data_IF_328763822712
#
_entry.id   IF_328763822712
#
_cell.length_a   1.000
_cell.length_b   1.000
_cell.length_c   1.000
_cell.angle_alpha   90.00
_cell.angle_beta   90.00
_cell.angle_gamma   90.00
#
_symmetry.space_group_name_H-M   'P 1'
#
loop_
_entity.id
_entity.type
_entity.pdbx_description
1 polymer ?
#
# COMPACT_ATOMS: atom_id res chain seq x y z
N UNK A 1 -1.25 76.43 5.63
CA UNK A 1 0.04 75.11 6.37
C UNK A 1 -0.79 74.12 5.72
N UNK A 2 -0.65 73.04 5.44
CA UNK A 2 -0.63 71.61 5.43
C UNK A 2 -1.88 71.21 5.90
N UNK A 3 -2.53 70.04 5.94
CA UNK A 3 -1.91 68.62 4.81
C UNK A 3 -3.13 68.18 4.22
N UNK A 4 -2.88 67.43 2.93
CA UNK A 4 -3.33 66.71 2.22
C UNK A 4 -3.40 65.83 3.09
N UNK A 5 -4.54 64.20 3.61
CA UNK A 5 -3.79 62.95 3.74
C UNK A 5 -5.18 62.45 3.15
N UNK A 6 -5.26 61.39 2.44
CA UNK A 6 -5.91 60.81 1.63
C UNK A 6 -6.49 59.45 2.29
N UNK A 7 -7.78 59.26 2.45
CA UNK A 7 -8.32 58.53 3.71
C UNK A 7 -7.70 56.80 2.90
N UNK A 8 -6.92 56.53 3.55
CA UNK A 8 -6.37 55.10 3.58
C UNK A 8 -8.07 54.55 3.48
N UNK A 9 -8.42 53.13 2.63
CA UNK A 9 -8.98 51.75 2.74
C UNK A 9 -7.84 51.11 3.30
N UNK A 10 -8.18 51.02 4.56
CA UNK A 10 -8.14 49.99 5.66
C UNK A 10 -9.29 49.22 5.46
N UNK A 11 -9.37 47.94 4.70
CA UNK A 11 -10.01 46.60 4.50
C UNK A 11 -9.19 46.12 5.57
N UNK A 12 -9.76 46.29 7.23
CA UNK A 12 -9.21 45.16 8.13
C UNK A 12 -9.79 43.80 7.80
N UNK A 13 -8.73 43.30 6.96
CA UNK A 13 -8.62 41.48 6.97
C UNK A 13 -8.88 41.23 8.70
N UNK A 14 -9.39 41.12 9.17
CA UNK A 14 -10.17 40.96 10.64
C UNK A 14 -10.04 39.04 10.15
N UNK A 15 -8.91 38.64 10.42
CA UNK A 15 -9.24 36.91 10.56
C UNK A 15 -10.20 36.85 11.83
N UNK A 16 -11.12 35.62 11.01
CA UNK A 16 -11.69 34.79 12.43
C UNK A 16 -12.06 33.70 11.58
N UNK A 17 -10.90 32.64 12.63
CA UNK A 17 -10.75 31.34 12.51
C UNK A 17 -11.36 30.45 10.86
N UNK A 18 -10.79 30.34 10.11
CA UNK A 18 -10.96 28.86 9.47
C UNK A 18 -11.02 27.62 10.73
N UNK A 19 -12.16 27.07 10.26
CA UNK A 19 -12.05 25.55 10.86
C UNK A 19 -11.35 24.78 10.07
N UNK A 20 -9.81 24.65 10.69
CA UNK A 20 -9.08 24.29 9.86
C UNK A 20 -8.49 22.75 11.58
N UNK A 21 -10.12 21.95 11.09
CA UNK A 21 -9.72 20.84 11.51
C UNK A 21 -8.17 19.77 10.97
N UNK A 22 -6.99 20.74 10.60
CA UNK A 22 -6.05 19.65 10.62
C UNK A 22 -5.11 19.92 11.97
N UNK A 23 -5.61 19.08 12.85
CA UNK A 23 -4.98 18.80 13.62
C UNK A 23 -4.07 17.39 13.00
N UNK A 24 -2.85 17.68 12.43
CA UNK A 24 -1.60 16.68 11.97
C UNK A 24 -1.44 16.36 13.50
N UNK A 25 -1.21 14.88 13.60
CA UNK A 25 -0.41 14.04 14.79
C UNK A 25 1.04 14.31 14.19
N UNK A 26 1.91 14.80 14.83
CA UNK A 26 2.82 14.65 14.94
C UNK A 26 3.43 13.24 15.44
N UNK A 27 4.57 12.75 15.26
CA UNK A 27 5.51 11.84 15.81
C UNK A 27 4.96 10.49 15.15
N UNK A 28 5.32 8.96 14.53
CA UNK A 28 6.70 8.84 15.37
C UNK A 28 7.78 9.16 13.63
N UNK A 29 8.60 10.11 13.92
CA UNK A 29 9.90 10.17 13.19
C UNK A 29 10.77 8.92 13.36
N UNK A 30 11.34 8.59 11.53
CA UNK A 30 11.65 6.97 11.49
C UNK A 30 11.42 5.88 11.48
N UNK A 31 10.16 5.70 10.19
CA UNK A 31 10.00 4.63 9.34
C UNK A 31 8.65 5.32 8.32
N UNK A 32 9.25 4.84 7.11
CA UNK A 32 9.04 4.56 6.60
C UNK A 32 7.60 5.22 6.25
N UNK A 33 8.41 6.65 4.98
CA UNK A 33 7.39 7.65 4.40
C UNK A 33 7.32 7.29 3.13
N UNK A 34 6.30 6.56 3.08
CA UNK A 34 5.25 6.38 1.52
C UNK A 34 4.58 6.48 2.04
N UNK A 35 3.39 7.26 1.36
CA UNK A 35 1.68 7.11 1.08
C UNK A 35 1.30 6.45 0.22
N UNK A 36 2.19 5.10 -0.29
CA UNK A 36 1.44 4.12 -0.66
C UNK A 36 1.34 3.05 -0.15
N UNK A 37 2.47 2.38 0.67
CA UNK A 37 1.88 1.18 1.49
C UNK A 37 0.63 1.27 2.13
N UNK A 38 -0.19 2.91 2.54
CA UNK A 38 -1.43 2.83 3.05
C UNK A 38 -2.76 2.67 2.62
N UNK A 39 -2.56 3.30 0.95
CA UNK A 39 -3.58 3.22 -0.23
C UNK A 39 -4.34 2.30 0.08
N UNK A 40 -3.97 1.03 0.18
CA UNK A 40 -4.46 -0.78 -0.48
C UNK A 40 -4.33 -1.37 1.32
N UNK A 41 -3.81 -0.52 2.22
CA UNK A 41 -3.87 -1.13 3.80
C UNK A 41 -5.29 -0.81 4.58
N UNK A 42 -6.07 -2.37 5.02
CA UNK A 42 -7.14 -1.71 6.02
C UNK A 42 -7.10 -2.11 6.83
N UNK A 43 -6.03 -2.80 7.62
CA UNK A 43 -6.01 -3.04 8.95
C UNK A 43 -4.17 -2.69 9.14
N UNK A 44 -3.67 -1.41 10.27
CA UNK A 44 -2.61 -1.41 10.67
C UNK A 44 -1.88 -1.96 11.84
N UNK A 45 -0.79 -2.56 12.08
CA UNK A 45 0.03 -2.50 13.36
C UNK A 45 0.71 -1.63 13.24
N UNK A 46 0.80 -0.35 14.38
CA UNK A 46 1.92 0.90 14.40
C UNK A 46 3.03 -0.01 15.46
N UNK A 47 2.94 -0.67 15.70
CA UNK A 47 4.09 -1.30 16.85
C UNK A 47 3.44 -1.41 18.02
N UNK A 48 2.50 -1.10 18.75
CA UNK A 48 1.51 -2.05 19.74
C UNK A 48 0.05 -1.64 19.33
N UNK A 49 -0.55 -0.93 19.01
CA UNK A 49 -2.51 -1.20 18.73
C UNK A 49 -2.46 -1.74 17.36
N UNK A 50 -3.77 -1.83 17.12
CA UNK A 50 -4.35 -2.84 15.69
C UNK A 50 -5.35 -1.53 15.16
N UNK A 51 -4.81 -0.87 14.00
CA UNK A 51 -5.59 0.22 13.67
C UNK A 51 -6.26 -0.15 12.60
N UNK A 52 -7.58 0.68 12.37
CA UNK A 52 -8.59 0.69 10.73
C UNK A 52 -7.41 1.48 10.18
N UNK A 53 -7.48 1.56 8.63
CA UNK A 53 -7.09 2.12 7.60
C UNK A 53 -8.47 2.57 6.61
N UNK A 54 -8.97 3.62 6.28
CA UNK A 54 -9.58 4.41 5.43
C UNK A 54 -9.00 5.44 4.54
N UNK A 55 -9.18 5.17 3.10
CA UNK A 55 -8.79 6.01 2.04
C UNK A 55 -7.29 6.90 2.63
N UNK A 56 -6.16 5.98 2.51
CA UNK A 56 -5.20 5.42 2.88
C UNK A 56 -4.65 6.23 4.30
N UNK A 57 -5.41 6.44 5.19
CA UNK A 57 -5.19 7.35 6.48
C UNK A 57 -6.20 6.45 7.56
N UNK A 58 -5.29 6.17 8.59
CA UNK A 58 -5.63 5.40 9.77
C UNK A 58 -6.89 5.82 10.58
N UNK A 59 -7.99 5.45 10.63
CA UNK A 59 -9.30 6.00 11.04
C UNK A 59 -9.20 5.79 12.73
N UNK A 60 -8.67 4.86 13.39
CA UNK A 60 -8.95 4.81 15.11
C UNK A 60 -8.08 3.58 14.96
N UNK A 61 -7.78 3.26 16.34
CA UNK A 61 -6.70 2.17 17.07
C UNK A 61 -7.69 1.88 18.00
N UNK A 62 -7.09 0.71 18.58
CA UNK A 62 -6.86 0.03 19.74
C UNK A 62 -6.54 0.85 20.62
N UNK A 63 -6.84 0.44 21.92
CA UNK A 63 -5.96 1.82 22.77
C UNK A 63 -5.83 0.86 23.92
N UNK A 64 -4.50 -0.33 23.84
CA UNK A 64 -4.05 -1.18 24.90
C UNK A 64 -2.70 -0.64 25.19
N UNK A 65 -2.70 -0.71 26.90
CA UNK A 65 -1.37 -0.12 27.42
C UNK A 65 -0.13 -0.99 26.90
N UNK A 66 1.09 -0.64 26.66
CA UNK A 66 2.09 -1.07 25.99
C UNK A 66 3.39 -1.45 26.70
N UNK A 67 3.84 -2.34 27.42
CA UNK A 67 4.86 -2.81 28.32
C UNK A 67 5.72 -3.15 27.76
N UNK A 68 7.07 -2.07 27.23
CA UNK A 68 8.55 -2.82 27.13
C UNK A 68 8.91 -1.63 26.16
N UNK A 69 9.87 -2.22 25.37
CA UNK A 69 10.15 -1.45 24.03
C UNK A 69 9.35 -1.92 22.64
N UNK A 70 8.73 -1.41 22.26
CA UNK A 70 7.91 -1.23 21.11
C UNK A 70 8.42 -1.21 20.08
N UNK A 71 9.78 -1.89 19.57
CA UNK A 71 10.00 -1.55 17.93
C UNK A 71 10.24 -3.18 17.79
N UNK A 72 8.38 -3.24 17.68
CA UNK A 72 7.61 -4.25 16.49
C UNK A 72 7.30 -3.70 15.05
N UNK A 73 7.86 -4.04 13.90
CA UNK A 73 8.11 -3.06 12.91
C UNK A 73 6.53 -3.06 12.38
N UNK A 74 6.06 -1.65 12.36
CA UNK A 74 5.09 -1.35 12.04
C UNK A 74 4.39 -1.65 10.96
N UNK A 75 3.73 -2.04 10.28
CA UNK A 75 3.46 -3.13 9.35
C UNK A 75 1.65 -2.79 8.95
N UNK A 76 1.49 -3.20 7.81
CA UNK A 76 0.18 -3.45 7.18
C UNK A 76 0.13 -5.23 7.94
N UNK A 77 -1.46 -5.09 8.45
CA UNK A 77 -1.74 -6.49 8.32
C UNK A 77 -2.56 -6.76 7.38
N UNK A 78 -3.28 -6.60 6.54
CA UNK A 78 -4.54 -6.92 6.14
C UNK A 78 -4.64 -5.37 4.76
N UNK A 79 -4.75 -6.13 3.66
CA UNK A 79 -4.86 -5.49 2.44
C UNK A 79 -6.20 -5.09 2.01
N UNK A 80 -6.37 -4.61 1.00
CA UNK A 80 -7.75 -4.92 0.11
C UNK A 80 -7.75 -5.60 -0.81
N UNK A 81 -8.80 -6.25 -1.27
CA UNK A 81 -9.14 -7.06 -2.21
C UNK A 81 -8.90 -6.68 -3.63
N UNK A 82 -8.08 -7.40 -4.60
CA UNK A 82 -7.84 -7.08 -5.58
C UNK A 82 -6.70 -5.75 -5.57
N UNK A 83 -6.03 -5.62 -4.60
CA UNK A 83 -4.81 -4.73 -5.30
C UNK A 83 -3.63 -5.51 -5.67
N UNK A 84 -2.38 -4.84 -5.96
CA UNK A 84 -1.38 -5.72 -6.17
C UNK A 84 -0.86 -6.36 -4.80
N UNK A 85 -0.51 -5.22 -3.59
CA UNK A 85 -0.07 -5.91 -2.33
C UNK A 85 -0.95 -7.17 -2.32
N UNK A 86 -2.31 -7.24 -1.89
CA UNK A 86 -3.34 -8.37 -1.73
C UNK A 86 -2.67 -9.66 -2.46
N UNK A 87 -2.53 -9.02 -3.30
CA UNK A 87 -2.10 -10.24 -5.04
C UNK A 87 -0.96 -11.08 -4.61
N UNK A 88 0.61 -10.38 -4.10
CA UNK A 88 1.25 -10.94 -3.68
C UNK A 88 1.10 -12.13 -3.29
N UNK A 89 0.36 -10.98 -1.44
CA UNK A 89 0.34 -12.51 -0.56
C UNK A 89 -0.46 -13.65 -0.70
N UNK A 90 -1.52 -13.53 -1.57
CA UNK A 90 -2.24 -14.67 -2.03
C UNK A 90 -1.48 -15.73 -2.91
N UNK A 91 -0.41 -15.17 -3.69
CA UNK A 91 0.74 -15.48 -4.87
C UNK A 91 1.21 -16.14 -3.98
N UNK A 92 2.04 -15.78 -2.86
CA UNK A 92 3.08 -16.07 -1.59
C UNK A 92 2.42 -17.44 -0.75
N UNK A 93 0.77 -17.42 -0.40
CA UNK A 93 0.22 -18.32 0.04
C UNK A 93 -0.24 -19.40 -0.77
N UNK A 94 -0.39 -19.06 -2.28
CA UNK A 94 -0.28 -20.29 -2.89
C UNK A 94 0.68 -21.32 -3.18
N UNK A 95 0.55 -22.39 -4.02
CA UNK A 95 1.12 -23.59 -4.82
C UNK A 95 1.61 -22.62 -5.95
N UNK A 96 1.77 -21.58 -6.21
CA UNK A 96 2.83 -21.17 -7.20
C UNK A 96 3.81 -21.01 -6.34
N UNK A 97 4.36 -20.55 -5.18
CA UNK A 97 5.84 -20.96 -4.85
C UNK A 97 6.22 -21.88 -4.80
N UNK A 98 5.84 -23.27 -4.70
CA UNK A 98 6.30 -24.45 -5.14
C UNK A 98 7.22 -24.47 -6.25
N UNK A 99 6.75 -23.52 -7.58
CA UNK A 99 7.15 -24.31 -8.57
C UNK A 99 8.36 -22.78 -8.95
N UNK A 100 8.43 -21.70 -8.13
CA UNK A 100 9.68 -20.49 -8.42
C UNK A 100 9.76 -19.72 -7.16
N UNK A 101 10.34 -18.88 -6.98
CA UNK A 101 10.51 -17.24 -6.69
C UNK A 101 9.14 -16.38 -7.08
N UNK A 102 8.56 -15.67 -6.31
CA UNK A 102 7.61 -14.13 -7.18
C UNK A 102 9.00 -13.37 -7.18
N UNK A 103 8.65 -12.51 -8.77
CA UNK A 103 8.87 -11.51 -8.70
C UNK A 103 8.50 -10.53 -8.18
N UNK A 104 8.65 -9.71 -7.34
CA UNK A 104 8.33 -8.10 -7.02
C UNK A 104 8.49 -6.74 -8.32
N UNK A 105 9.56 -7.29 -9.16
CA UNK A 105 9.87 -6.28 -10.31
C UNK A 105 8.48 -6.63 -11.43
N UNK A 106 7.80 -7.66 -11.31
CA UNK A 106 7.22 -7.93 -12.72
C UNK A 106 6.12 -8.47 -12.10
N UNK A 107 4.81 -7.67 -11.55
CA UNK A 107 3.16 -7.64 -11.25
C UNK A 107 2.68 -6.87 -12.61
N UNK A 108 1.95 -7.41 -13.04
CA UNK A 108 0.42 -6.89 -13.57
C UNK A 108 -1.07 -7.18 -13.84
N UNK A 109 -1.26 -6.25 -13.55
CA UNK A 109 -3.21 -6.40 -13.99
C UNK A 109 -3.49 -6.60 -14.86
N UNK A 110 -4.78 -7.84 -15.42
CA UNK A 110 -5.07 -7.42 -16.78
C UNK A 110 -6.24 -7.57 -16.47
N UNK A 111 -6.71 -6.41 -16.72
CA UNK A 111 -8.35 -5.74 -16.73
C UNK A 111 -9.17 -6.55 -17.73
N UNK A 112 -9.11 -7.01 -18.55
CA UNK A 112 -10.33 -8.17 -18.88
C UNK A 112 -10.35 -9.28 -18.57
N UNK A 113 -9.23 -9.89 -17.80
CA UNK A 113 -9.54 -11.31 -16.90
C UNK A 113 -9.29 -10.89 -15.60
N UNK A 114 -9.16 -9.77 -15.29
CA UNK A 114 -9.29 -9.45 -13.40
C UNK A 114 -8.59 -10.22 -12.88
N UNK A 115 -7.47 -10.21 -13.06
CA UNK A 115 -6.27 -11.12 -12.94
C UNK A 115 -4.74 -10.12 -12.35
N UNK A 116 -4.29 -10.52 -11.39
CA UNK A 116 -3.02 -10.57 -11.46
C UNK A 116 -2.22 -11.08 -12.16
N UNK A 117 -0.88 -10.81 -12.78
CA UNK A 117 0.15 -11.53 -13.20
C UNK A 117 1.36 -11.37 -12.79
N UNK A 118 2.10 -11.98 -11.80
CA UNK A 118 3.09 -12.24 -11.32
C UNK A 118 3.81 -13.49 -11.88
N UNK A 119 5.30 -12.91 -12.55
CA UNK A 119 6.56 -13.56 -12.86
C UNK A 119 6.79 -14.68 -12.04
N UNK A 120 7.25 -15.39 -12.48
CA UNK A 120 8.10 -16.98 -11.42
C UNK A 120 9.32 -16.82 -11.92
N UNK A 121 10.53 -17.02 -11.16
CA UNK A 121 11.75 -17.34 -10.99
C UNK A 121 11.83 -18.87 -11.09
N UNK A 122 11.56 -19.61 -11.82
CA UNK A 122 11.12 -21.05 -11.78
C UNK A 122 12.55 -21.47 -11.24
N UNK A 123 12.27 -22.71 -10.54
CA UNK A 123 13.35 -23.47 -9.82
C UNK A 123 13.87 -24.61 -10.89
N UNK A 124 13.08 -25.28 -11.49
CA UNK A 124 13.90 -25.47 -12.98
C UNK A 124 12.77 -25.20 -14.49
N UNK A 125 13.67 -24.63 -15.48
CA UNK A 125 13.07 -24.47 -16.36
C UNK A 125 14.22 -25.35 -17.61
N UNK A 126 13.52 -26.68 -17.53
CA UNK A 126 13.92 -27.36 -18.61
C UNK A 126 13.62 -27.09 -19.95
N UNK A 127 12.42 -26.15 -20.47
CA UNK A 127 11.62 -25.68 -21.47
C UNK A 127 12.14 -24.21 -21.69
N UNK A 128 12.51 -23.71 -21.35
CA UNK A 128 13.09 -22.14 -21.63
C UNK A 128 11.56 -21.66 -21.26
N UNK A 129 10.99 -22.15 -20.75
CA UNK A 129 9.37 -20.90 -20.15
C UNK A 129 9.81 -19.74 -19.26
N UNK A 130 8.39 -18.88 -19.31
CA UNK A 130 8.78 -17.74 -18.66
C UNK A 130 7.35 -17.73 -17.51
N UNK A 131 7.09 -18.83 -16.60
CA UNK A 131 6.00 -19.00 -15.79
C UNK A 131 5.41 -17.93 -15.15
N UNK A 132 4.16 -17.74 -14.98
CA UNK A 132 3.56 -16.53 -13.97
C UNK A 132 2.62 -17.31 -13.09
N UNK A 133 2.74 -16.32 -11.55
CA UNK A 133 1.54 -16.57 -10.72
C UNK A 133 0.36 -15.91 -11.60
N UNK A 134 -0.95 -16.12 -11.88
CA UNK A 134 -2.09 -15.89 -11.83
C UNK A 134 -3.09 -15.76 -10.84
N UNK A 135 -3.24 -14.55 -10.02
CA UNK A 135 -4.49 -14.14 -9.32
C UNK A 135 -5.30 -13.75 -9.45
N UNK A 136 -6.72 -14.37 -9.14
CA UNK A 136 -7.80 -13.67 -9.44
C UNK A 136 -8.42 -12.87 -8.54
N UNK A 137 -9.13 -12.15 -9.12
CA UNK A 137 -9.94 -11.30 -7.47
C UNK A 137 -10.51 -11.44 -6.39
N UNK A 138 -11.01 -12.87 -6.89
CA UNK A 138 -11.43 -13.87 -6.08
C UNK A 138 -10.71 -14.84 -4.66
N UNK A 139 -9.25 -14.53 -5.23
CA UNK A 139 -8.43 -15.01 -4.20
C UNK A 139 -8.00 -16.49 -4.54
N UNK A 140 -8.30 -16.78 -5.85
CA UNK A 140 -7.78 -18.20 -6.47
C UNK A 140 -6.62 -17.87 -7.08
N UNK A 141 -5.98 -18.90 -7.40
CA UNK A 141 -4.54 -18.75 -8.11
C UNK A 141 -4.41 -20.19 -9.01
N UNK A 142 -3.68 -19.69 -10.02
CA UNK A 142 -3.26 -20.99 -11.31
C UNK A 142 -1.94 -20.67 -11.81
N UNK A 143 -1.07 -21.30 -11.89
CA UNK A 143 0.70 -21.15 -12.61
C UNK A 143 0.21 -21.24 -14.43
N UNK A 144 0.55 -20.12 -15.01
CA UNK A 144 0.58 -20.06 -16.40
C UNK A 144 2.08 -19.86 -17.33
N UNK A 145 2.28 -21.26 -17.79
CA UNK A 145 3.66 -21.18 -18.17
C UNK A 145 4.00 -21.18 -19.72
N UNK A 146 4.02 -19.58 -20.12
CA UNK A 146 4.59 -19.13 -21.04
C UNK A 146 5.91 -19.48 -21.61
N UNK A 147 5.59 -20.67 -22.59
CA UNK A 147 6.89 -21.45 -23.15
C UNK A 147 7.22 -20.72 -24.56
N UNK A 148 8.54 -20.89 -24.73
CA UNK A 148 9.14 -20.24 -25.75
C UNK A 148 9.66 -21.64 -26.98
N UNK A 149 9.10 -22.07 -28.32
CA UNK A 149 9.03 -23.71 -28.16
C UNK A 149 10.32 -24.13 -29.00
N UNK A 150 11.70 -23.33 -28.61
CA UNK A 150 12.49 -23.88 -29.23
C UNK A 150 13.53 -24.98 -28.07
N UNK A 151 12.69 -26.45 -28.20
CA UNK A 151 13.32 -27.20 -27.89
C UNK A 151 15.03 -27.56 -28.79
N UNK A 152 15.66 -27.34 -28.17
CA UNK A 152 17.36 -27.54 -29.00
C UNK A 152 17.68 -28.97 -28.37
#
# INVERSE_FOLDING_TARGET
MKKIIIFLVAVSCLIIAGCSADKGIPYGDDALGDNEIMENCISYYDGCNTCGVVDGKISGCTEIGCEGDYSKDAKCLEYEAGSEDWAMIVAEASNCTEYGTLSEDSIMYNENSKTYWIDLIPFENPYNCNPACVVYENGSTEVNWRCTGLLN
#
